data_IF_178132764934
#
_entry.id   IF_178132764934
#
_cell.length_a   1.000
_cell.length_b   1.000
_cell.length_c   1.000
_cell.angle_alpha   90.00
_cell.angle_beta   90.00
_cell.angle_gamma   90.00
#
_symmetry.space_group_name_H-M   'P 1'
#
loop_
_entity.id
_entity.type
_entity.pdbx_description
1 polymer ?
#
# COMPACT_ATOMS: atom_id res chain seq x y z
N UNK A 1 3.82 18.86 2.55
CA UNK A 1 2.49 18.06 3.05
C UNK A 1 3.66 17.22 3.42
N UNK A 2 2.69 16.55 4.02
CA UNK A 2 3.19 15.23 4.90
C UNK A 2 2.51 14.15 4.38
N UNK A 3 2.87 13.06 4.62
CA UNK A 3 2.08 11.41 3.94
C UNK A 3 2.40 10.37 4.55
N UNK A 4 1.45 9.59 5.18
CA UNK A 4 1.16 8.66 5.52
C UNK A 4 0.93 7.18 4.94
N UNK A 5 1.84 6.14 4.42
CA UNK A 5 1.37 5.07 4.06
C UNK A 5 1.02 3.61 5.02
N UNK A 6 -0.06 3.65 4.15
CA UNK A 6 -0.50 2.27 4.69
C UNK A 6 -0.51 1.25 3.84
N UNK A 7 0.22 -0.10 4.39
CA UNK A 7 0.01 -1.45 3.78
C UNK A 7 -1.08 -2.25 4.06
N UNK A 8 -2.00 -2.82 3.29
CA UNK A 8 -3.17 -3.73 3.50
C UNK A 8 -2.98 -4.98 2.86
N UNK A 9 -3.49 -5.85 3.57
CA UNK A 9 -3.06 -7.12 2.67
C UNK A 9 -4.34 -7.46 2.13
N UNK A 10 -4.25 -8.26 0.88
CA UNK A 10 -5.32 -8.79 0.19
C UNK A 10 -6.29 -9.30 1.20
N UNK A 11 -7.73 -10.04 0.77
CA UNK A 11 -8.57 -10.76 0.69
C UNK A 11 -8.45 -11.33 0.22
N UNK A 12 -9.12 -12.91 -0.01
CA UNK A 12 -9.59 -13.90 -1.26
C UNK A 12 -10.62 -13.57 -1.44
N UNK A 13 -11.39 -12.59 -1.89
CA UNK A 13 -12.58 -12.00 -2.47
C UNK A 13 -13.86 -13.81 -3.21
N UNK A 14 -12.66 -13.87 -4.42
CA UNK A 14 -13.52 -14.53 -4.93
C UNK A 14 -13.89 -16.29 -4.24
N UNK A 15 -13.02 -16.85 -3.42
CA UNK A 15 -13.23 -17.75 -2.52
C UNK A 15 -14.81 -17.28 -1.43
N UNK A 16 -15.03 -15.95 -0.96
CA UNK A 16 -16.21 -16.07 -0.62
C UNK A 16 -17.97 -16.39 -0.48
N UNK A 17 -18.27 -16.36 -0.16
CA UNK A 17 -19.71 -16.74 -0.16
C UNK A 17 -20.49 -15.42 -0.65
N UNK A 18 -21.55 -15.51 -1.53
CA UNK A 18 -22.65 -14.13 -1.82
C UNK A 18 -22.71 -13.50 -0.23
N UNK A 19 -23.44 -13.81 0.36
CA UNK A 19 -23.19 -12.58 1.87
C UNK A 19 -22.04 -12.57 2.17
N UNK A 20 -21.11 -12.92 2.24
CA UNK A 20 -19.73 -12.58 2.66
C UNK A 20 -19.27 -11.10 1.79
N UNK A 21 -19.45 -11.54 0.54
CA UNK A 21 -18.71 -10.56 -0.41
C UNK A 21 -20.05 -9.13 -0.55
N UNK A 22 -21.57 -9.27 -0.16
CA UNK A 22 -22.08 -8.07 -0.04
C UNK A 22 -21.88 -7.56 1.38
N UNK A 23 -21.71 -8.17 2.11
CA UNK A 23 -20.87 -7.51 3.43
C UNK A 23 -20.24 -6.97 3.72
N UNK A 24 -18.95 -7.16 2.63
CA UNK A 24 -17.58 -6.36 2.50
C UNK A 24 -17.97 -5.53 1.63
N UNK A 25 -18.62 -5.65 0.89
CA UNK A 25 -18.80 -4.37 -0.04
C UNK A 25 -18.98 -3.83 0.19
N UNK A 26 -20.57 -3.68 1.25
CA UNK A 26 -21.48 -2.95 2.26
C UNK A 26 -20.40 -2.18 2.97
N UNK A 27 -19.76 -2.70 3.80
CA UNK A 27 -18.51 -2.13 4.78
C UNK A 27 -17.68 -1.35 4.14
N UNK A 28 -17.24 -1.54 2.71
CA UNK A 28 -16.35 -1.11 1.93
C UNK A 28 -17.08 0.51 1.55
N UNK A 29 -18.41 0.67 1.02
CA UNK A 29 -19.25 1.33 0.80
C UNK A 29 -19.35 2.62 2.23
N UNK A 30 -19.46 1.73 3.19
CA UNK A 30 -19.29 3.18 4.94
C UNK A 30 -17.73 3.44 4.71
N UNK A 31 -16.76 2.85 4.49
CA UNK A 31 -15.62 2.79 4.47
C UNK A 31 -15.29 4.43 3.76
N UNK A 32 -15.53 4.29 2.91
CA UNK A 32 -15.53 5.31 1.73
C UNK A 32 -16.26 6.52 2.07
N UNK A 33 -17.39 6.26 2.64
CA UNK A 33 -18.37 7.73 3.04
C UNK A 33 -18.04 7.96 4.37
N UNK A 34 -17.22 7.63 4.98
CA UNK A 34 -16.98 7.94 6.37
C UNK A 34 -15.68 8.62 6.33
N UNK A 35 -14.80 8.60 4.91
CA UNK A 35 -13.76 9.59 4.88
C UNK A 35 -14.18 11.19 4.37
N UNK A 36 -13.14 12.02 4.95
CA UNK A 36 -13.76 13.50 5.48
C UNK A 36 -12.45 13.72 4.75
N UNK A 37 -11.31 13.24 4.39
CA UNK A 37 -9.93 13.54 3.76
C UNK A 37 -9.76 12.95 2.69
N UNK A 38 -9.05 13.41 1.28
CA UNK A 38 -8.69 12.50 0.21
C UNK A 38 -7.53 11.32 0.69
N UNK A 39 -7.61 10.17 0.52
CA UNK A 39 -6.83 9.33 -0.31
C UNK A 39 -6.33 8.80 -0.99
N UNK A 40 -5.10 8.42 -1.42
CA UNK A 40 -5.00 7.80 -3.06
C UNK A 40 -4.73 6.11 -2.58
N UNK A 41 -4.92 5.41 -3.51
CA UNK A 41 -5.00 3.85 -3.10
C UNK A 41 -3.99 3.77 -4.34
N UNK A 42 -2.77 2.55 -3.95
CA UNK A 42 -1.15 2.68 -4.57
C UNK A 42 -1.31 1.08 -5.03
N UNK A 43 -1.58 0.69 -6.12
CA UNK A 43 -1.05 -0.93 -6.19
C UNK A 43 0.26 -1.27 -7.07
N UNK A 44 1.14 -1.96 -6.39
CA UNK A 44 2.19 -1.68 -7.17
C UNK A 44 2.14 -3.71 -7.84
N UNK A 45 2.63 -3.83 -8.35
CA UNK A 45 2.64 -5.07 -9.50
C UNK A 45 4.29 -5.50 -9.52
N UNK A 46 4.27 -6.37 -9.31
CA UNK A 46 6.00 -6.91 -9.26
C UNK A 46 5.99 -8.11 -9.63
N UNK A 47 6.74 -8.99 -10.74
CA UNK A 47 6.54 -10.09 -11.19
C UNK A 47 7.73 -10.91 -9.53
N UNK A 48 6.93 -12.09 -9.35
CA UNK A 48 8.01 -12.68 -8.21
C UNK A 48 8.88 -13.85 -8.84
N UNK A 49 10.21 -13.14 -7.84
CA UNK A 49 11.72 -13.89 -7.86
C UNK A 49 11.22 -15.35 -7.53
N UNK A 50 10.95 -16.31 -8.25
CA UNK A 50 11.37 -17.89 -7.59
C UNK A 50 12.66 -18.34 -7.19
N UNK A 51 13.60 -17.71 -7.75
CA UNK A 51 14.69 -18.05 -7.62
C UNK A 51 15.33 -18.67 -6.01
N UNK A 52 14.92 -17.93 -5.39
CA UNK A 52 15.41 -18.25 -3.76
C UNK A 52 14.66 -19.23 -3.38
N UNK A 53 13.59 -19.94 -3.94
CA UNK A 53 12.53 -20.99 -3.65
C UNK A 53 13.19 -22.32 -3.91
N UNK A 54 13.45 -22.37 -5.77
CA UNK A 54 14.27 -23.14 -6.04
C UNK A 54 15.63 -23.75 -5.71
N UNK A 55 16.23 -22.85 -4.78
CA UNK A 55 17.62 -22.92 -4.18
C UNK A 55 17.04 -23.86 -3.36
N UNK A 56 16.09 -23.20 -2.02
CA UNK A 56 15.70 -23.82 -1.07
C UNK A 56 15.50 -24.92 -1.34
N UNK A 57 14.53 -25.73 -2.83
CA UNK A 57 14.47 -27.05 -2.60
C UNK A 57 15.55 -28.08 -3.39
N UNK A 58 16.53 -27.02 -4.00
CA UNK A 58 17.87 -27.80 -4.21
C UNK A 58 18.36 -27.80 -2.84
N UNK A 59 18.28 -27.64 -2.15
CA UNK A 59 19.14 -27.69 -1.13
C UNK A 59 18.53 -29.04 -0.35
N UNK A 60 17.00 -29.03 0.28
CA UNK A 60 16.37 -29.86 0.92
C UNK A 60 16.72 -31.13 -0.62
N UNK A 61 16.73 -30.96 -1.59
CA UNK A 61 17.24 -32.28 -2.37
C UNK A 61 18.69 -32.72 -2.18
N UNK A 62 19.39 -31.97 -2.36
CA UNK A 62 21.02 -32.95 -1.65
C UNK A 62 21.09 -33.31 -0.44
N UNK A 63 20.68 -32.90 0.23
CA UNK A 63 20.81 -33.09 2.05
C UNK A 63 19.18 -34.84 1.93
N UNK A 64 19.10 -34.70 0.75
CA UNK A 64 17.96 -36.29 1.57
C UNK A 64 18.39 -37.29 0.26
N UNK A 65 19.02 -38.21 1.20
CA UNK A 65 19.98 -39.55 0.53
C UNK A 65 18.70 -40.73 0.30
N UNK A 66 17.26 -40.44 0.50
CA UNK A 66 16.22 -41.05 -0.22
C UNK A 66 16.15 -40.94 -1.91
N UNK A 67 16.92 -42.04 -2.77
CA UNK A 67 16.82 -41.93 -4.16
C UNK A 67 15.42 -41.96 -4.71
N UNK A 68 14.12 -42.54 -4.52
CA UNK A 68 12.99 -42.21 -5.29
C UNK A 68 12.39 -40.93 -4.93
N UNK A 69 12.60 -40.57 -3.82
CA UNK A 69 11.77 -38.85 -3.11
C UNK A 69 13.03 -37.94 -4.22
N UNK A 70 14.42 -38.15 -4.40
CA UNK A 70 15.30 -37.36 -5.25
C UNK A 70 14.69 -37.32 -6.28
N UNK A 71 14.01 -38.01 -6.87
CA UNK A 71 13.83 -38.41 -8.51
C UNK A 71 12.70 -37.56 -8.64
N UNK A 72 11.98 -37.85 -8.12
CA UNK A 72 9.96 -37.01 -7.36
C UNK A 72 10.58 -35.43 -7.30
N UNK A 73 11.37 -35.22 -6.34
CA UNK A 73 11.98 -33.57 -6.09
C UNK A 73 12.62 -32.49 -7.47
N UNK A 74 13.46 -33.91 -7.97
CA UNK A 74 13.84 -32.68 -9.35
C UNK A 74 13.11 -32.64 -10.41
N UNK A 75 11.98 -33.51 -10.98
CA UNK A 75 10.89 -33.34 -11.77
C UNK A 75 9.92 -31.98 -10.89
N UNK A 76 9.65 -32.53 -10.24
CA UNK A 76 9.31 -30.66 -9.12
C UNK A 76 9.57 -29.69 -9.35
N UNK A 77 11.23 -29.97 -8.88
CA UNK A 77 11.58 -28.26 -9.12
C UNK A 77 11.98 -28.42 -10.87
N UNK A 78 12.27 -29.09 -11.75
CA UNK A 78 11.41 -28.99 -13.37
C UNK A 78 10.10 -28.23 -13.87
N UNK A 79 9.63 -28.60 -13.12
CA UNK A 79 7.98 -28.32 -13.13
C UNK A 79 8.10 -27.01 -12.81
N UNK A 80 7.96 -26.45 -11.84
CA UNK A 80 8.01 -24.92 -10.92
C UNK A 80 9.11 -23.65 -11.68
N UNK A 81 9.87 -24.68 -12.29
CA UNK A 81 10.80 -23.64 -13.18
C UNK A 81 10.16 -23.28 -14.40
N UNK A 82 9.47 -24.50 -14.61
CA UNK A 82 9.03 -24.25 -16.35
C UNK A 82 7.74 -23.65 -15.87
N UNK A 83 6.76 -23.55 -15.18
CA UNK A 83 5.37 -22.79 -15.04
C UNK A 83 5.63 -21.35 -14.60
N UNK A 84 7.11 -21.07 -14.17
CA UNK A 84 7.53 -19.96 -13.39
C UNK A 84 7.88 -19.03 -14.55
N UNK A 85 8.25 -19.94 -15.78
CA UNK A 85 9.38 -19.17 -17.39
C UNK A 85 7.85 -18.72 -18.05
N UNK A 86 6.59 -19.71 -17.48
CA UNK A 86 5.46 -19.88 -19.01
C UNK A 86 4.39 -18.80 -18.00
N UNK A 87 3.90 -18.94 -16.74
CA UNK A 87 3.00 -17.82 -16.54
C UNK A 87 3.74 -16.61 -15.59
N UNK A 88 3.56 -15.42 -16.11
CA UNK A 88 3.77 -14.29 -15.70
C UNK A 88 3.01 -14.12 -13.83
N UNK A 89 3.97 -14.83 -13.43
CA UNK A 89 3.44 -14.51 -12.01
C UNK A 89 3.80 -13.75 -11.16
N UNK A 90 3.02 -12.81 -11.22
CA UNK A 90 2.74 -11.40 -10.51
C UNK A 90 2.26 -10.82 -9.18
N UNK A 91 3.19 -10.54 -8.22
CA UNK A 91 2.91 -9.86 -7.07
C UNK A 91 2.01 -8.45 -6.68
N UNK A 92 1.02 -8.52 -6.15
CA UNK A 92 0.47 -7.36 -6.12
C UNK A 92 0.62 -7.11 -4.47
N UNK A 93 0.86 -5.68 -4.00
CA UNK A 93 1.20 -5.50 -3.27
C UNK A 93 0.41 -3.91 -3.18
N UNK A 94 -0.86 -3.32 -2.00
CA UNK A 94 -1.98 -2.52 -2.01
C UNK A 94 -1.66 -1.23 -0.78
N UNK A 95 -1.23 -0.31 -1.07
CA UNK A 95 -1.19 0.73 -0.49
C UNK A 95 -2.12 1.66 -0.20
N UNK A 96 -2.57 2.37 0.89
CA UNK A 96 -3.14 3.53 1.20
C UNK A 96 -2.70 4.64 1.84
N UNK A 97 -2.39 6.15 0.77
CA UNK A 97 -1.46 6.96 1.10
C UNK A 97 -2.30 7.98 1.50
N UNK A 98 -2.23 8.15 3.07
CA UNK A 98 -2.73 9.05 3.77
C UNK A 98 -2.29 10.88 3.63
N UNK A 99 -2.78 11.69 2.91
CA UNK A 99 -2.15 13.02 2.88
C UNK A 99 -2.41 13.92 3.82
N UNK A 100 -1.81 14.90 4.65
CA UNK A 100 -1.90 16.29 5.18
C UNK A 100 -1.24 17.49 4.68
N UNK A 101 -2.16 18.49 4.50
CA UNK A 101 -1.60 19.19 3.80
C UNK A 101 -1.72 20.63 5.66
N UNK A 102 -1.01 21.04 5.56
CA UNK A 102 -0.75 22.55 6.46
C UNK A 102 -1.47 23.55 6.12
N UNK A 103 -2.47 24.08 6.78
CA UNK A 103 -3.58 25.22 6.90
C UNK A 103 -2.87 26.59 5.43
N UNK A 104 -1.34 27.02 5.56
CA UNK A 104 -0.88 27.46 4.81
C UNK A 104 -0.95 27.30 3.88
N UNK A 105 -0.93 26.15 3.17
CA UNK A 105 -1.16 25.63 1.55
C UNK A 105 -2.57 25.43 1.15
N UNK A 106 -3.73 24.98 2.37
CA UNK A 106 -4.64 25.38 1.75
C UNK A 106 -5.30 26.64 1.67
N UNK A 107 -4.90 27.94 2.28
CA UNK A 107 -5.45 29.37 2.49
C UNK A 107 -4.44 29.63 1.00
N UNK A 108 -3.42 29.32 0.94
CA UNK A 108 -2.68 29.51 -0.56
C UNK A 108 -3.77 29.26 -1.42
N UNK A 109 -4.32 28.21 -1.85
CA UNK A 109 -5.12 27.16 -2.62
C UNK A 109 -6.51 28.08 -2.86
N UNK A 110 -7.04 28.69 -1.93
CA UNK A 110 -8.47 29.12 -2.02
C UNK A 110 -8.37 30.33 -2.51
N UNK A 111 -7.43 30.95 -1.90
CA UNK A 111 -7.44 32.38 -2.34
C UNK A 111 -6.96 32.73 -3.69
N UNK A 112 -6.17 31.57 -4.06
CA UNK A 112 -5.55 31.58 -5.86
C UNK A 112 -7.02 31.74 -6.92
N UNK A 113 -8.36 31.74 -6.29
CA UNK A 113 -9.21 32.24 -7.46
C UNK A 113 -9.76 33.66 -7.50
N UNK A 114 -9.05 34.50 -6.15
CA UNK A 114 -9.00 35.87 -6.52
C UNK A 114 -7.60 36.72 -6.99
N UNK A 115 -6.67 36.27 -7.15
CA UNK A 115 -5.25 36.92 -7.81
C UNK A 115 -4.87 36.01 -8.93
N UNK A 116 -5.84 36.08 -9.89
CA UNK A 116 -5.04 35.22 -11.34
C UNK A 116 -3.96 36.90 -11.72
N UNK A 117 -3.70 38.03 -11.85
CA UNK A 117 -3.20 39.13 -11.83
C UNK A 117 -2.27 39.53 -10.76
N UNK A 118 -1.62 38.54 -10.05
CA UNK A 118 -0.30 38.69 -9.35
C UNK A 118 0.30 37.32 -9.39
N UNK A 119 -0.09 36.35 -10.07
CA UNK A 119 0.35 35.34 -10.37
C UNK A 119 1.42 34.96 -11.86
N UNK A 120 1.06 36.21 -12.73
CA UNK A 120 1.91 36.13 -13.83
C UNK A 120 2.97 37.32 -13.45
N UNK A 121 3.54 37.88 -12.70
CA UNK A 121 4.34 39.22 -11.94
C UNK A 121 4.96 38.74 -10.50
N UNK A 122 4.88 37.76 -9.93
CA UNK A 122 5.58 37.03 -8.80
C UNK A 122 6.56 35.95 -9.44
N UNK A 123 7.69 36.47 -9.35
CA UNK A 123 9.22 35.79 -9.38
C UNK A 123 9.00 34.85 -8.02
N UNK A 124 9.21 33.50 -8.73
CA UNK A 124 8.79 32.67 -7.35
C UNK A 124 10.60 32.86 -6.88
N UNK A 125 10.69 33.03 -5.84
CA UNK A 125 12.23 33.04 -5.39
C UNK A 125 11.49 31.58 -4.30
N UNK A 126 11.95 30.32 -4.21
CA UNK A 126 11.41 29.42 -3.50
C UNK A 126 12.34 29.36 -1.91
N UNK A 127 11.24 30.41 -1.37
CA UNK A 127 12.15 30.16 0.48
C UNK A 127 11.55 28.99 0.73
N UNK A 128 13.09 28.17 1.54
CA UNK A 128 12.97 27.13 2.02
C UNK A 128 12.42 27.30 3.58
N UNK A 129 11.13 27.11 3.47
CA UNK A 129 10.16 27.11 4.60
C UNK A 129 10.83 26.15 5.85
N UNK A 130 11.45 26.46 6.82
CA UNK A 130 11.10 25.91 7.88
C UNK A 130 10.11 25.41 8.83
N UNK A 131 10.10 24.53 8.45
CA UNK A 131 8.65 23.71 9.28
C UNK A 131 9.08 24.07 10.91
N UNK A 132 7.68 24.92 11.11
CA UNK A 132 7.97 25.63 12.62
C UNK A 132 7.31 23.98 13.47
N UNK A 133 7.76 23.83 14.49
CA UNK A 133 7.95 22.32 15.45
C UNK A 133 6.38 22.79 15.55
N UNK A 134 5.38 23.20 15.86
CA UNK A 134 4.09 23.64 16.18
C UNK A 134 3.33 23.04 15.17
N UNK A 135 3.45 23.34 14.20
CA UNK A 135 3.35 23.00 12.81
C UNK A 135 3.15 21.71 12.41
N UNK A 136 4.75 20.92 12.80
CA UNK A 136 5.02 19.63 12.40
C UNK A 136 4.39 18.57 13.86
N UNK A 137 4.27 19.41 15.13
CA UNK A 137 3.68 18.58 15.90
C UNK A 137 1.93 18.09 15.59
N UNK A 138 1.17 19.48 15.03
CA UNK A 138 -0.05 19.14 14.53
C UNK A 138 -0.28 18.56 13.45
N UNK A 139 0.44 18.47 12.46
CA UNK A 139 0.74 17.20 11.21
C UNK A 139 1.07 16.18 11.72
N UNK A 140 1.57 15.54 12.53
CA UNK A 140 1.84 13.99 13.04
C UNK A 140 0.61 13.95 14.12
N UNK A 141 0.09 14.97 14.58
CA UNK A 141 -1.24 13.90 15.23
C UNK A 141 -2.49 13.76 14.28
N UNK A 142 -2.55 15.00 13.36
CA UNK A 142 -3.47 14.62 12.54
C UNK A 142 -4.03 13.55 11.81
N UNK A 143 -2.04 13.36 11.27
CA UNK A 143 -1.71 12.57 10.22
C UNK A 143 -1.88 11.21 11.40
N UNK A 144 -1.46 11.09 12.19
CA UNK A 144 -2.00 9.85 12.97
C UNK A 144 -2.94 9.28 13.06
N UNK A 145 -4.12 10.38 13.46
CA UNK A 145 -5.82 10.16 13.60
C UNK A 145 -6.47 9.92 12.02
N UNK A 146 -5.70 10.12 10.98
CA UNK A 146 -6.23 9.48 9.92
C UNK A 146 -6.09 8.19 9.47
N UNK A 147 -4.66 7.92 10.18
CA UNK A 147 -4.27 6.48 9.52
C UNK A 147 -5.18 5.55 10.40
N UNK A 148 -5.24 5.86 12.08
CA UNK A 148 -6.07 5.17 12.64
C UNK A 148 -7.73 4.85 11.98
N UNK A 149 -8.16 6.06 11.53
CA UNK A 149 -9.66 6.28 10.84
C UNK A 149 -9.75 4.92 9.81
N UNK A 150 -8.80 5.01 8.81
CA UNK A 150 -8.31 4.16 7.81
C UNK A 150 -8.10 2.74 8.43
N UNK A 151 -7.68 2.54 9.29
CA UNK A 151 -7.36 0.91 9.59
C UNK A 151 -8.37 0.36 10.09
N UNK A 152 -8.84 1.46 11.19
CA UNK A 152 -10.10 0.94 11.88
C UNK A 152 -11.59 0.61 10.67
N UNK A 153 -11.32 1.63 9.71
CA UNK A 153 -12.29 1.21 8.66
C UNK A 153 -12.15 0.02 7.68
N UNK A 154 -11.12 0.14 7.67
CA UNK A 154 -10.13 -1.30 6.98
C UNK A 154 -10.64 -2.67 7.19
N UNK A 155 -10.66 -2.49 8.81
CA UNK A 155 -10.06 -3.83 9.99
C UNK A 155 -11.59 -3.80 10.26
N UNK A 156 -12.60 -3.58 9.67
CA UNK A 156 -14.53 -3.49 9.78
C UNK A 156 -14.52 -4.73 8.52
N UNK A 157 -13.81 -4.82 7.68
CA UNK A 157 -14.07 -5.09 6.53
C UNK A 157 -13.33 -6.56 5.94
N UNK A 158 -12.52 -6.68 7.21
CA UNK A 158 -11.67 -8.07 7.11
C UNK A 158 -9.97 -7.78 6.66
N UNK A 159 -9.83 -6.58 6.08
CA UNK A 159 -8.68 -6.06 5.20
C UNK A 159 -7.79 -5.42 6.84
N UNK A 160 -6.78 -6.78 7.20
CA UNK A 160 -5.86 -6.41 7.60
C UNK A 160 -4.59 -5.43 6.83
N UNK A 161 -4.29 -4.05 7.85
CA UNK A 161 -3.58 -2.85 7.13
C UNK A 161 -2.48 -2.81 8.68
N UNK A 162 -1.58 -2.54 8.15
CA UNK A 162 -0.02 -1.53 8.90
C UNK A 162 0.41 -0.51 8.59
N UNK A 163 0.43 0.47 9.34
CA UNK A 163 1.51 1.60 8.79
C UNK A 163 2.91 1.32 8.75
N UNK A 164 3.23 1.93 7.56
CA UNK A 164 4.54 1.25 7.32
C UNK A 164 5.33 2.50 7.84
N UNK A 165 6.88 2.40 8.74
CA UNK A 165 7.86 3.10 9.17
C UNK A 165 8.60 3.76 8.31
N UNK A 166 9.67 4.53 8.12
CA UNK A 166 10.46 5.24 7.52
C UNK A 166 11.93 4.41 6.72
N UNK A 167 11.64 2.87 7.83
CA UNK A 167 13.18 2.17 7.85
C UNK A 167 12.17 0.92 7.24
N UNK A 168 10.90 0.84 6.66
CA UNK A 168 10.34 -0.32 5.71
C UNK A 168 10.10 0.32 4.13
#
# INVERSE_FOLDING_TARGET
>A
SFRAVVACKSINYDLMSEPERDGIEYGYKGVLNSLEFPIQILVRSQRIDIAPYLERLADIRRNNDNMLLGVLMDDYINFIDQVSQEANIMDKSFFVVVPYYSSPELEKASTQSQNIFNLLFATKTSEITRIDRNTYDKAVTEINNRVQAVIGGLFNIVIHSVRLNTKE
#
